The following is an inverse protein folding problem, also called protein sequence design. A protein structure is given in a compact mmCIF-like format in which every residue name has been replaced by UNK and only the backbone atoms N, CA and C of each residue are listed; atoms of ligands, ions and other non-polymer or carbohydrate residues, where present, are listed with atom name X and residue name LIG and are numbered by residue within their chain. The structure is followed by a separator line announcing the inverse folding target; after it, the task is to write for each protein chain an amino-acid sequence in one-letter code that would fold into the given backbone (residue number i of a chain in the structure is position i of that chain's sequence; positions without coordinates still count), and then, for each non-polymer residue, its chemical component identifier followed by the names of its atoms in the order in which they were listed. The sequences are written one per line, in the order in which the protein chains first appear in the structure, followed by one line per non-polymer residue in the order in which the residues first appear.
data_IF_409077533084
#
_entry.id   IF_409077533084
#
_cell.length_a   1.000
_cell.length_b   1.000
_cell.length_c   1.000
_cell.angle_alpha   90.00
_cell.angle_beta   90.00
_cell.angle_gamma   90.00
#
_symmetry.space_group_name_H-M   'P 1'
#
loop_
_entity.id
_entity.type
_entity.pdbx_description
1 polymer ?
#
# COMPACT_ATOMS: atom_id res chain seq x y z
N UNK A 1 12.01 -1.94 15.86
CA UNK A 1 10.86 -1.77 15.86
C UNK A 1 10.04 -2.46 14.18
N UNK A 2 9.71 -4.22 14.69
CA UNK A 2 9.07 -4.32 13.39
C UNK A 2 8.20 -4.25 13.22
N UNK A 3 8.50 -3.38 11.86
CA UNK A 3 6.57 -2.89 11.42
C UNK A 3 6.28 -3.96 10.30
N UNK A 4 5.28 -5.26 10.50
CA UNK A 4 5.69 -5.78 9.50
C UNK A 4 3.91 -5.81 9.41
N UNK A 5 3.46 -5.50 8.35
CA UNK A 5 2.20 -5.48 7.69
C UNK A 5 2.02 -5.67 5.94
N UNK A 6 1.37 -7.25 5.78
CA UNK A 6 1.60 -7.84 4.82
C UNK A 6 0.24 -8.74 4.90
N UNK A 7 -0.49 -8.56 3.83
CA UNK A 7 0.09 -9.52 2.04
C UNK A 7 -0.82 -9.08 0.35
N UNK A 8 -0.42 -9.97 -0.11
CA UNK A 8 -1.02 -10.31 -1.45
C UNK A 8 -2.57 -10.61 -1.77
N UNK A 9 -2.65 -10.42 -2.91
CA UNK A 9 -3.92 -11.08 -3.21
C UNK A 9 -4.59 -12.16 -3.69
N UNK A 10 -5.33 -12.83 -3.28
CA UNK A 10 -6.49 -13.86 -4.38
C UNK A 10 -7.45 -13.75 -4.04
N UNK A 11 -7.87 -13.51 -5.49
CA UNK A 11 -9.62 -13.21 -6.46
C UNK A 11 -9.81 -14.43 -6.00
N UNK A 12 -11.19 -14.06 -5.11
CA UNK A 12 -12.22 -15.18 -4.90
C UNK A 12 -13.52 -14.65 -4.99
N UNK A 13 -14.09 -14.20 -5.73
CA UNK A 13 -15.08 -13.63 -6.12
C UNK A 13 -15.64 -13.34 -7.67
N UNK A 14 -16.33 -13.54 -8.04
CA UNK A 14 -16.93 -12.82 -9.52
C UNK A 14 -17.03 -11.24 -9.34
N UNK A 15 -16.29 -10.78 -9.72
CA UNK A 15 -16.21 -8.83 -10.06
C UNK A 15 -17.75 -8.60 -10.26
N UNK A 16 -18.64 -8.07 -9.26
CA UNK A 16 -20.35 -7.65 -10.31
C UNK A 16 -19.97 -5.94 -9.81
N UNK A 17 -19.84 -5.79 -10.52
CA UNK A 17 -20.34 -4.05 -10.65
C UNK A 17 -21.24 -3.01 -9.59
N UNK A 18 -21.49 -3.59 -9.45
CA UNK A 18 -23.11 -2.97 -8.62
C UNK A 18 -22.35 -3.37 -7.04
N UNK A 19 -21.26 -3.92 -6.37
CA UNK A 19 -21.10 -4.13 -4.81
C UNK A 19 -19.62 -3.78 -4.31
N UNK A 20 -18.96 -2.51 -4.67
CA UNK A 20 -17.62 -2.52 -4.68
C UNK A 20 -17.58 -2.24 -3.05
N UNK A 21 -18.50 -1.94 -2.27
CA UNK A 21 -18.80 -1.89 -0.59
C UNK A 21 -18.53 -2.85 -0.14
N UNK A 22 -19.38 -3.84 -0.57
CA UNK A 22 -18.89 -5.49 0.00
C UNK A 22 -17.96 -6.17 -0.80
N UNK A 23 -17.21 -5.55 -1.42
CA UNK A 23 -15.93 -6.23 -2.26
C UNK A 23 -15.03 -5.99 -0.82
N UNK A 24 -14.49 -7.20 -0.55
CA UNK A 24 -12.93 -7.80 0.40
C UNK A 24 -11.39 -6.84 -0.26
N UNK A 25 -11.43 -5.90 -0.16
CA UNK A 25 -10.20 -5.00 -0.96
C UNK A 25 -8.94 -5.48 0.05
N UNK A 26 -8.00 -5.98 -0.54
CA UNK A 26 -6.68 -5.84 0.23
C UNK A 26 -5.48 -4.94 0.11
N UNK A 27 -5.17 -4.32 0.99
CA UNK A 27 -4.15 -2.83 0.60
C UNK A 27 -3.15 -3.44 1.49
N UNK A 28 -1.29 -2.84 1.08
CA UNK A 28 -0.58 -3.13 2.34
C UNK A 28 -0.78 -1.68 2.55
N UNK A 29 -0.44 -1.63 3.89
CA UNK A 29 0.19 -0.52 4.88
C UNK A 29 1.37 0.03 4.65
N UNK A 30 1.17 1.27 3.97
CA UNK A 30 2.52 2.06 4.52
C UNK A 30 3.16 2.85 5.56
N UNK A 31 2.08 3.32 5.56
CA UNK A 31 2.28 4.57 6.79
C UNK A 31 1.62 4.66 7.65
N UNK A 32 1.88 4.72 9.34
CA UNK A 32 0.98 4.53 10.21
C UNK A 32 0.41 6.04 11.04
N UNK A 33 -0.19 6.20 12.04
CA UNK A 33 -0.42 8.08 12.39
C UNK A 33 0.51 8.26 13.04
N UNK A 34 0.98 9.44 12.47
CA UNK A 34 2.03 10.20 12.47
C UNK A 34 3.34 9.86 12.07
N UNK A 35 3.42 9.02 11.17
CA UNK A 35 4.16 8.83 9.99
C UNK A 35 4.45 9.87 8.73
N UNK A 36 5.40 10.35 7.77
CA UNK A 36 5.25 10.58 6.83
C UNK A 36 5.37 10.00 5.45
N UNK A 37 5.05 10.02 4.79
CA UNK A 37 5.35 9.38 3.32
C UNK A 37 4.81 9.79 2.12
N UNK A 38 6.45 9.74 0.97
CA UNK A 38 5.79 10.17 -0.52
C UNK A 38 6.23 9.31 -1.44
N UNK A 39 5.92 9.38 -2.24
CA UNK A 39 6.39 8.55 -3.36
C UNK A 39 7.48 8.91 -4.51
N UNK A 40 8.35 8.65 -4.73
CA UNK A 40 9.55 9.06 -5.65
C UNK A 40 9.56 7.45 -7.16
N UNK A 41 9.55 7.14 -8.15
CA UNK A 41 9.54 6.35 -8.73
C UNK A 41 8.40 5.35 -8.45
N UNK A 42 7.15 5.40 -8.16
CA UNK A 42 6.64 4.25 -7.26
C UNK A 42 7.07 3.71 -6.43
N UNK A 43 8.21 4.19 -5.73
CA UNK A 43 8.46 3.29 -4.66
C UNK A 43 8.05 4.36 -3.38
N UNK A 44 7.84 3.89 -2.44
CA UNK A 44 7.00 4.73 -1.09
C UNK A 44 8.42 4.65 -0.24
N UNK A 45 8.45 6.24 0.08
CA UNK A 45 9.48 6.66 1.65
C UNK A 45 9.08 7.37 2.59
N UNK A 46 9.24 6.27 3.41
CA UNK A 46 8.41 6.58 5.04
C UNK A 46 9.07 7.12 5.86
N UNK A 47 8.79 8.10 6.28
CA UNK A 47 9.56 8.72 7.55
C UNK A 47 8.88 8.35 9.24
N UNK A 48 9.26 7.55 10.23
CA UNK A 48 7.96 7.38 11.07
C UNK A 48 8.13 9.24 11.82
N UNK A 49 7.19 8.51 12.96
CA UNK A 49 6.67 9.95 13.79
C UNK A 49 7.98 9.92 14.41
N UNK A 50 8.62 9.33 14.77
CA UNK A 50 10.06 9.64 15.70
C UNK A 50 11.06 9.86 14.88
N UNK A 51 11.25 9.27 13.60
CA UNK A 51 12.37 9.10 12.84
C UNK A 51 12.56 10.72 12.50
N UNK A 52 14.25 10.68 12.39
CA UNK A 52 14.49 12.03 11.34
C UNK A 52 14.66 12.47 9.67
N UNK A 53 14.81 10.60 9.17
CA UNK A 53 14.55 10.93 7.89
C UNK A 53 14.11 9.71 7.27
N UNK A 54 13.83 9.79 5.90
CA UNK A 54 13.06 8.92 5.15
C UNK A 54 13.54 7.74 4.76
N UNK A 55 13.33 6.66 4.51
CA UNK A 55 14.00 5.34 4.40
C UNK A 55 12.82 4.50 3.64
N UNK A 56 13.14 3.84 2.50
CA UNK A 56 12.56 3.56 1.14
C UNK A 56 11.55 1.92 2.34
N UNK A 57 10.29 1.89 1.64
CA UNK A 57 9.34 0.90 2.10
C UNK A 57 9.79 -0.60 2.47
N UNK A 58 11.30 -0.90 1.16
CA UNK A 58 11.71 -1.76 1.86
C UNK A 58 12.50 -2.05 2.69
N UNK A 59 13.00 -0.94 3.15
CA UNK A 59 13.92 -1.21 4.48
C UNK A 59 13.04 -0.76 5.32
N UNK A 60 12.13 -0.31 5.76
CA UNK A 60 11.25 -0.41 6.78
C UNK A 60 10.63 -1.72 6.84
N UNK A 61 10.36 -2.21 6.05
CA UNK A 61 9.89 -3.78 6.28
C UNK A 61 10.57 -4.42 6.48
N UNK A 62 11.92 -4.58 6.17
CA UNK A 62 12.78 -5.36 6.58
C UNK A 62 12.61 -6.63 5.52
N UNK A 63 11.77 -6.59 4.48
CA UNK A 63 11.34 -7.63 3.43
C UNK A 63 11.24 -6.86 2.13
N UNK A 64 11.96 -7.58 1.19
CA UNK A 64 11.58 -7.11 -0.14
C UNK A 64 10.19 -7.93 -0.73
N UNK A 65 9.30 -7.18 -1.79
CA UNK A 65 8.55 -7.75 -2.10
C UNK A 65 8.06 -6.90 -3.76
N UNK A 66 7.92 -7.88 -4.75
CA UNK A 66 8.12 -7.59 -5.71
C UNK A 66 6.83 -6.19 -6.49
N UNK A 67 7.28 -5.24 -6.89
CA UNK A 67 6.23 -3.98 -7.49
C UNK A 67 6.33 -4.42 -8.53
N UNK A 68 5.23 -4.41 -8.87
CA UNK A 68 4.51 -4.22 -10.31
C UNK A 68 4.39 -2.91 -10.94
N UNK A 69 5.16 -2.25 -11.34
CA UNK A 69 5.49 -0.60 -11.94
C UNK A 69 4.98 -1.51 -13.45
N UNK A 70 4.17 -0.24 -14.56
CA UNK A 70 3.56 -0.33 -15.57
C UNK A 70 4.14 0.90 -16.19
N UNK A 71 4.84 1.46 -17.02
CA UNK A 71 4.86 2.86 -17.43
C UNK A 71 4.09 3.21 -18.07
N UNK A 72 3.72 4.65 -17.70
CA UNK A 72 2.57 5.43 -18.08
C UNK A 72 2.65 5.57 -19.53
N UNK A 73 1.40 6.16 -20.25
CA UNK A 73 1.67 6.06 -21.39
C UNK A 73 1.92 7.46 -21.60
N UNK A 74 2.46 7.42 -23.02
CA UNK A 74 3.30 8.83 -23.45
C UNK A 74 1.96 9.68 -23.45
N UNK A 75 2.51 11.08 -22.95
CA UNK A 75 1.74 12.32 -22.23
C UNK A 75 1.03 12.54 -21.38
N UNK A 76 1.17 10.99 -20.47
CA UNK A 76 0.88 11.31 -19.15
C UNK A 76 1.57 12.75 -18.13
N UNK A 77 1.23 13.05 -17.29
CA UNK A 77 1.68 13.88 -16.43
C UNK A 77 2.37 13.33 -14.91
N UNK A 78 3.65 13.34 -14.81
CA UNK A 78 4.40 13.49 -13.35
C UNK A 78 2.96 13.32 -12.09
N UNK A 79 2.69 14.72 -12.35
CA UNK A 79 1.34 15.32 -11.42
C UNK A 79 0.01 13.73 -10.96
N UNK A 80 0.03 13.03 -11.78
CA UNK A 80 -1.19 12.44 -11.96
C UNK A 80 -0.98 11.02 -10.38
N UNK A 81 -2.08 10.56 -9.56
CA UNK A 81 -1.57 10.30 -8.68
C UNK A 81 -0.75 8.23 -9.03
N UNK A 82 -1.34 8.26 -10.52
CA UNK A 82 -0.38 7.10 -10.86
C UNK A 82 0.93 7.29 -11.64
N UNK A 83 1.68 8.72 -11.25
CA UNK A 83 2.99 8.62 -12.28
C UNK A 83 3.87 8.29 -11.07
N UNK A 84 3.67 7.95 -10.16
CA UNK A 84 4.51 6.89 -9.34
C UNK A 84 5.39 8.24 -8.64
N UNK A 85 4.68 9.51 -9.01
CA UNK A 85 5.10 10.64 -7.96
C UNK A 85 4.23 11.33 -7.39
N UNK A 86 4.39 11.48 -5.36
CA UNK A 86 3.47 12.25 -4.92
C UNK A 86 4.36 13.20 -3.78
N UNK A 87 4.00 14.08 -3.56
CA UNK A 87 4.35 14.98 -2.63
C UNK A 87 4.19 14.40 -0.85
N UNK A 88 5.09 14.55 0.35
CA UNK A 88 5.18 14.50 1.09
C UNK A 88 4.04 14.58 2.10
N UNK A 89 3.00 13.36 2.53
CA UNK A 89 2.02 13.06 3.14
C UNK A 89 2.03 12.81 5.06
N UNK A 90 1.37 13.66 5.72
CA UNK A 90 1.71 13.34 6.71
C UNK A 90 0.24 12.69 7.44
N UNK A 91 0.44 11.64 8.20
CA UNK A 91 -0.73 10.77 8.77
C UNK A 91 -1.30 11.31 10.06
N UNK A 92 -2.80 11.71 9.94
CA UNK A 92 -3.19 12.52 11.30
C UNK A 92 -3.51 11.26 11.83
N UNK A 93 -3.70 11.22 13.12
CA UNK A 93 -4.42 10.53 14.21
C UNK A 93 -5.37 9.36 13.80
N UNK A 94 -5.23 8.11 13.92
CA UNK A 94 -5.85 7.29 12.81
C UNK A 94 -6.19 7.15 11.80
N UNK A 95 -5.26 7.82 10.89
CA UNK A 95 -5.53 7.89 9.65
C UNK A 95 -3.93 6.69 8.77
N UNK A 96 -3.99 6.20 8.07
CA UNK A 96 -3.19 5.62 7.62
C UNK A 96 -3.27 5.29 6.26
N UNK A 97 -1.77 5.57 5.42
CA UNK A 97 -1.53 5.17 4.21
C UNK A 97 -1.42 4.22 3.38
N UNK A 98 -2.19 3.52 2.29
CA UNK A 98 -2.54 2.12 1.96
C UNK A 98 -1.99 2.38 0.61
N UNK A 99 -1.10 1.42 0.13
CA UNK A 99 -0.87 0.73 -1.59
C UNK A 99 -1.19 -0.30 -1.75
N UNK A 100 -1.61 -0.82 -2.76
CA UNK A 100 -1.74 -1.89 -3.82
C UNK A 100 -0.22 -2.40 -4.46
N UNK A 101 0.30 -3.65 -4.19
CA UNK A 101 1.86 -3.92 -4.63
C UNK A 101 1.00 -3.95 -6.21
N UNK A 102 0.67 -4.07 -6.50
CA UNK A 102 0.65 -3.76 -8.14
C UNK A 102 0.02 -1.94 -8.54
N UNK A 103 0.84 -1.39 -8.67
CA UNK A 103 1.49 -0.09 -8.55
C UNK A 103 1.05 0.51 -9.86
N UNK A 104 0.50 -0.10 -10.58
CA UNK A 104 0.04 0.53 -12.11
C UNK A 104 -1.58 0.56 -12.39
N UNK A 105 -1.72 -0.83 -11.60
CA UNK A 105 -3.52 -1.27 -12.00
C UNK A 105 -4.39 -1.31 -9.86
N UNK A 106 -3.86 -0.63 -9.28
CA UNK A 106 -4.63 -0.21 -7.83
C UNK A 106 -4.87 1.19 -7.91
N UNK A 107 -6.61 0.99 -7.12
CA UNK A 107 -6.87 2.42 -7.14
C UNK A 107 -7.07 2.06 -4.85
N UNK A 108 -6.15 3.31 -4.69
CA UNK A 108 -5.30 3.11 -3.68
C UNK A 108 -5.21 4.60 -2.78
N UNK A 109 -4.61 4.64 -1.67
CA UNK A 109 -4.42 6.14 -1.21
C UNK A 109 -3.61 7.14 -2.02
N UNK A 110 -3.31 6.92 -2.80
CA UNK A 110 -2.36 7.78 -3.46
C UNK A 110 -3.82 8.38 -4.68
N UNK A 111 -4.79 8.09 -4.79
CA UNK A 111 -6.49 8.93 -5.33
C UNK A 111 -7.54 9.49 -4.50
N UNK A 112 -7.43 8.79 -3.11
CA UNK A 112 -9.04 9.20 -2.22
C UNK A 112 -7.97 9.72 -0.93
N UNK A 113 -6.28 9.48 -0.72
CA UNK A 113 -5.82 9.53 0.19
C UNK A 113 -5.90 8.71 1.50
N UNK A 114 -6.12 9.20 2.89
CA UNK A 114 -5.21 8.45 4.04
C UNK A 114 -6.27 7.92 4.32
N UNK A 115 -6.46 6.53 4.84
CA UNK A 115 -7.42 5.85 5.42
C UNK A 115 -7.69 5.85 7.02
N UNK A 116 -9.27 6.07 7.45
CA UNK A 116 -9.36 6.05 8.57
C UNK A 116 -9.60 4.53 9.32
N UNK A 117 -9.14 4.55 10.53
CA UNK A 117 -8.93 3.41 11.26
C UNK A 117 -10.32 2.36 11.24
N UNK A 118 -11.38 3.29 11.26
CA UNK A 118 -12.58 2.59 11.62
C UNK A 118 -13.31 1.83 9.82
N UNK A 119 -12.21 1.99 9.20
CA UNK A 119 -12.71 1.81 7.61
C UNK A 119 -12.09 0.15 7.41
N UNK A 120 -10.52 0.09 8.46
CA UNK A 120 -9.86 -0.85 8.23
C UNK A 120 -10.57 -2.17 9.24
N UNK A 121 -11.19 -3.08 8.44
CA UNK A 121 -12.04 -4.47 9.05
C UNK A 121 -10.95 -5.07 9.83
N UNK A 122 -9.75 -5.47 9.16
CA UNK A 122 -8.76 -6.34 10.39
C UNK A 122 -7.61 -6.74 9.52
N UNK A 123 -6.57 -7.47 10.26
CA UNK A 123 -5.38 -7.70 9.86
C UNK A 123 -5.68 -9.20 9.37
N UNK A 124 -4.88 -9.17 8.16
CA UNK A 124 -4.25 -10.08 6.80
C UNK A 124 -3.24 -11.26 7.87
N UNK A 125 -3.12 -12.53 8.30
CA UNK A 125 -1.74 -12.74 9.40
C UNK A 125 -2.03 -14.46 8.99
N UNK A 126 -2.41 -15.18 7.55
CA UNK A 126 -1.87 -16.16 7.41
C UNK A 126 -2.25 -16.54 5.79
N UNK A 127 -1.41 -17.03 5.36
CA UNK A 127 -1.67 -17.56 3.68
C UNK A 127 -1.27 -19.04 3.94
N UNK A 128 -2.41 -19.56 3.83
CA UNK A 128 -2.82 -21.31 3.60
C UNK A 128 -2.58 -22.06 2.03
N UNK A 129 -2.58 -21.45 1.05
CA UNK A 129 -2.31 -21.62 -0.12
C UNK A 129 -1.56 -20.17 -1.40
N UNK A 130 -0.85 -20.70 -2.00
CA UNK A 130 -0.24 -22.11 -2.32
C UNK A 130 0.26 -22.79 -1.52
N UNK A 131 0.49 -24.35 -1.26
CA UNK A 131 1.19 -24.95 -0.24
C UNK A 131 2.97 -24.73 -0.38
N UNK A 132 2.93 -24.33 -1.15
CA UNK A 132 4.56 -23.67 -1.69
C UNK A 132 4.78 -22.39 -0.79
N UNK A 133 3.66 -21.75 -0.27
CA UNK A 133 3.90 -20.50 0.26
C UNK A 133 3.69 -20.39 1.90
N UNK A 134 3.44 -21.96 2.37
CA UNK A 134 3.09 -22.01 3.60
C UNK A 134 3.49 -21.05 5.28
N UNK A 135 2.14 -20.52 5.14
CA UNK A 135 3.24 -19.86 6.90
C UNK A 135 4.53 -18.75 7.05
N UNK A 136 4.46 -18.11 5.23
CA UNK A 136 5.19 -16.87 5.29
C UNK A 136 4.37 -15.64 5.08
N UNK A 137 3.82 -14.92 5.46
CA UNK A 137 3.56 -13.61 4.73
C UNK A 137 4.76 -13.12 4.50
N UNK A 138 5.02 -13.12 2.86
CA UNK A 138 6.18 -11.52 2.47
C UNK A 138 5.84 -10.36 2.40
#
# INVERSE_FOLDING_TARGET
VFRLVTFQKIDIGPLSKDNWENSRIFKRIIALPGDSVYLDDSVAYVKGAKDDFFISEFEMSGIGYDLEIQDLPLGWSDKLPLSGMMDPVVMDKGQYFVLGDNRSASNDSRYWGPVSVEKIRGKVFFFYWPLHSFGKPQ
#
